data_IF_077354571302
#
_entry.id   IF_077354571302
#
_cell.length_a   1.000
_cell.length_b   1.000
_cell.length_c   1.000
_cell.angle_alpha   90.00
_cell.angle_beta   90.00
_cell.angle_gamma   90.00
#
_symmetry.space_group_name_H-M   'P 1'
#
loop_
_entity.id
_entity.type
_entity.pdbx_description
1 polymer ?
#
# COMPACT_ATOMS: atom_id res chain seq x y z
N UNK A 1 24.13 -9.32 5.99
CA UNK A 1 22.96 -9.20 5.98
C UNK A 1 22.52 -8.54 4.75
N UNK A 2 22.09 -9.58 3.61
CA UNK A 2 21.43 -9.29 2.05
C UNK A 2 20.93 -8.79 1.95
N UNK A 3 20.95 -7.00 1.25
CA UNK A 3 19.79 -5.95 1.11
C UNK A 3 19.12 -6.89 -0.54
N UNK A 4 17.88 -7.73 0.41
CA UNK A 4 17.57 -8.50 -0.52
C UNK A 4 16.24 -7.03 -1.43
N UNK A 5 16.66 -7.51 -2.86
CA UNK A 5 15.89 -5.98 -3.46
C UNK A 5 14.18 -6.45 -3.34
N UNK A 6 13.67 -5.62 -2.90
CA UNK A 6 12.21 -6.17 -2.74
C UNK A 6 11.78 -5.97 -4.40
N UNK A 7 11.72 -7.40 -4.59
CA UNK A 7 11.47 -7.81 -5.97
C UNK A 7 9.80 -6.91 -6.03
N UNK A 8 9.92 -6.63 -7.47
CA UNK A 8 8.56 -6.06 -8.14
C UNK A 8 7.18 -6.28 -7.50
N UNK A 9 7.06 -8.03 -7.83
CA UNK A 9 6.02 -8.54 -6.93
C UNK A 9 5.75 -8.18 -5.39
N UNK A 10 6.28 -8.32 -4.82
CA UNK A 10 6.41 -7.74 -3.38
C UNK A 10 5.85 -6.56 -3.14
N UNK A 11 6.26 -5.44 -3.38
CA UNK A 11 6.02 -4.11 -4.08
C UNK A 11 4.09 -4.23 -4.00
N UNK A 12 3.48 -4.94 -5.33
CA UNK A 12 2.15 -5.56 -5.74
C UNK A 12 1.82 -6.16 -4.53
N UNK A 13 1.82 -7.06 -4.19
CA UNK A 13 1.59 -7.83 -2.98
C UNK A 13 1.49 -7.27 -2.02
N UNK A 14 2.14 -6.31 -1.13
CA UNK A 14 1.95 -5.07 0.07
C UNK A 14 1.17 -4.41 0.00
N UNK A 15 0.16 -3.88 -1.67
CA UNK A 15 -0.35 -2.93 -2.03
C UNK A 15 -1.77 -3.81 -2.19
N UNK A 16 -1.93 -4.97 -2.56
CA UNK A 16 -3.24 -5.66 -2.51
C UNK A 16 -3.40 -5.72 -1.13
N UNK A 17 -2.61 -6.30 -0.34
CA UNK A 17 -2.35 -6.68 1.08
C UNK A 17 -3.31 -5.33 2.14
N UNK A 18 -2.40 -4.23 1.59
CA UNK A 18 -2.99 -2.68 2.55
C UNK A 18 -4.00 -2.51 1.69
N UNK A 19 -4.88 -2.57 0.96
CA UNK A 19 -6.06 -2.51 0.46
C UNK A 19 -7.07 -3.47 1.22
N UNK A 20 -6.95 -4.33 1.41
CA UNK A 20 -7.61 -4.98 2.04
C UNK A 20 -7.58 -5.17 3.21
N UNK A 21 -6.27 -4.55 3.97
CA UNK A 21 -6.86 -4.28 5.17
C UNK A 21 -7.20 -2.68 5.86
N UNK A 22 -7.13 -2.27 4.53
CA UNK A 22 -7.43 -0.60 4.96
C UNK A 22 -9.24 -1.22 4.36
N UNK A 23 -9.36 -2.56 3.72
CA UNK A 23 -10.79 -2.18 3.53
C UNK A 23 -11.63 -2.75 4.63
N UNK A 24 -10.95 -4.17 5.49
CA UNK A 24 -11.26 -4.43 6.77
C UNK A 24 -11.49 -3.14 7.84
N UNK A 25 -10.29 -2.36 7.99
CA UNK A 25 -10.43 -1.51 8.85
C UNK A 25 -11.77 -0.44 8.78
N UNK A 26 -11.59 -0.19 7.21
CA UNK A 26 -13.28 0.76 7.21
C UNK A 26 -14.51 0.12 7.33
N UNK A 27 -14.31 -1.07 7.58
CA UNK A 27 -16.01 -2.11 6.89
C UNK A 27 -16.23 -2.49 9.04
N UNK A 28 -14.96 -2.55 9.47
CA UNK A 28 -15.17 -3.10 11.16
C UNK A 28 -14.89 -1.68 12.01
N UNK A 29 -14.58 -0.59 11.66
CA UNK A 29 -14.43 0.76 12.25
C UNK A 29 -15.90 1.45 12.59
N UNK A 30 -16.25 0.87 13.66
CA UNK A 30 -17.68 1.74 13.99
C UNK A 30 -18.02 3.34 13.93
N UNK A 31 -16.81 4.31 13.99
CA UNK A 31 -16.73 5.51 13.80
C UNK A 31 -15.37 5.78 13.07
N UNK A 32 -15.20 5.86 11.70
CA UNK A 32 -14.47 6.66 10.94
C UNK A 32 -14.14 8.35 11.25
N UNK A 33 -12.90 8.42 12.18
CA UNK A 33 -12.56 9.46 12.70
C UNK A 33 -11.38 10.28 11.61
N UNK A 34 -11.22 11.28 11.69
CA UNK A 34 -10.30 12.27 10.69
C UNK A 34 -8.75 11.26 10.64
N UNK A 35 -8.60 11.19 12.04
CA UNK A 35 -7.54 10.26 11.95
C UNK A 35 -7.13 9.42 10.91
N UNK A 36 -8.28 7.88 11.18
CA UNK A 36 -8.25 6.96 10.03
C UNK A 36 -7.82 7.14 8.77
N UNK A 37 -8.66 7.99 8.45
CA UNK A 37 -8.58 8.43 7.01
C UNK A 37 -7.46 9.52 6.27
N UNK A 38 -5.95 9.85 7.41
CA UNK A 38 -5.22 10.97 7.20
C UNK A 38 -4.19 9.61 7.21
N UNK A 39 -4.29 9.12 8.00
CA UNK A 39 -3.29 7.18 8.12
C UNK A 39 -3.33 6.52 6.90
N UNK A 40 -4.56 6.56 6.29
CA UNK A 40 -4.95 5.81 5.34
C UNK A 40 -4.25 6.25 4.00
N UNK A 41 -4.78 7.68 3.93
CA UNK A 41 -3.94 7.69 2.71
C UNK A 41 -2.02 8.59 2.58
N UNK A 42 -2.30 8.51 3.91
CA UNK A 42 -0.26 8.62 4.11
C UNK A 42 0.63 6.72 3.74
N UNK A 43 -0.69 6.53 4.29
CA UNK A 43 0.00 4.79 3.94
C UNK A 43 -0.45 4.24 2.59
N UNK A 44 -1.46 5.09 2.32
CA UNK A 44 -1.70 4.80 0.32
C UNK A 44 -0.18 5.51 -0.33
N UNK A 45 0.45 6.42 0.36
CA UNK A 45 1.43 7.22 -0.40
C UNK A 45 2.78 6.39 -0.53
N UNK A 46 3.17 5.68 0.67
CA UNK A 46 3.88 5.12 0.43
C UNK A 46 4.10 3.74 -0.05
N UNK A 47 2.80 3.05 -0.18
CA UNK A 47 2.42 1.83 -0.90
C UNK A 47 2.42 1.96 -2.37
N UNK A 48 2.32 3.47 -2.79
CA UNK A 48 2.28 3.81 -4.13
C UNK A 48 3.12 4.05 -5.35
N UNK A 49 4.52 4.49 -4.42
CA UNK A 49 5.51 4.99 -4.86
C UNK A 49 6.48 3.37 -5.74
N UNK A 50 6.43 2.38 -4.77
CA UNK A 50 6.98 0.94 -5.29
C UNK A 50 6.29 0.45 -6.75
N UNK A 51 4.63 0.68 -6.30
CA UNK A 51 3.50 0.32 -7.84
C UNK A 51 4.10 1.46 -8.96
N UNK A 52 4.14 3.12 -9.06
CA UNK A 52 4.81 3.34 -9.82
C UNK A 52 5.78 3.03 -10.84
N UNK A 53 6.89 2.85 -9.75
CA UNK A 53 8.06 2.55 -9.91
C UNK A 53 7.69 1.08 -11.15
N UNK A 54 7.18 0.41 -10.17
CA UNK A 54 6.92 -1.18 -11.00
C UNK A 54 5.96 -1.01 -12.39
N UNK A 55 4.98 -0.26 -12.31
CA UNK A 55 4.30 0.07 -13.89
C UNK A 55 4.96 0.60 -14.71
N UNK A 56 6.03 1.89 -14.17
CA UNK A 56 7.16 2.23 -15.59
C UNK A 56 7.86 1.26 -15.98
N UNK A 57 8.16 0.52 -15.11
CA UNK A 57 9.17 -0.61 -15.71
C UNK A 57 8.43 -1.41 -16.37
N UNK A 58 7.94 -1.81 -16.43
CA UNK A 58 6.56 -3.12 -17.57
C UNK A 58 6.80 -1.99 -18.48
N UNK A 59 6.28 -1.08 -18.47
CA UNK A 59 6.33 -0.18 -19.63
C UNK A 59 7.78 0.42 -20.63
N UNK A 60 8.80 0.43 -20.22
CA UNK A 60 10.20 0.01 -20.95
C UNK A 60 10.22 -1.24 -21.39
#
# INVERSE_FOLDING_TARGET
>A
MARRKITNSQAVCLTLLWGVLAYMLLVYSEEITFDVIFALVASAIIVFVPVYKNIKRRNE
#
